data_IF_102930002130
#
_entry.id   IF_102930002130
#
_cell.length_a   1.000
_cell.length_b   1.000
_cell.length_c   1.000
_cell.angle_alpha   90.00
_cell.angle_beta   90.00
_cell.angle_gamma   90.00
#
_symmetry.space_group_name_H-M   'P 1'
#
loop_
_entity.id
_entity.type
_entity.pdbx_description
1 polymer ?
#
# COMPACT_ATOMS: atom_id res chain seq x y z
N UNK A 1 19.01 21.20 1.73
CA UNK A 1 18.39 21.72 0.52
C UNK A 1 16.57 21.23 0.46
N UNK A 2 16.15 22.67 0.35
CA UNK A 2 14.34 22.63 0.29
C UNK A 2 14.08 22.17 -1.27
N UNK A 3 13.58 21.24 -1.15
CA UNK A 3 13.03 20.60 -2.71
C UNK A 3 11.15 21.29 -2.62
N UNK A 4 11.80 23.03 -3.06
CA UNK A 4 10.89 23.55 -3.61
C UNK A 4 9.78 23.11 -4.81
N UNK A 5 9.02 23.02 -4.65
CA UNK A 5 8.30 22.40 -6.01
C UNK A 5 6.59 22.75 -5.55
N UNK A 6 5.92 22.85 -6.79
CA UNK A 6 4.48 22.46 -6.61
C UNK A 6 3.97 21.22 -7.51
N UNK A 7 3.15 20.86 -6.98
CA UNK A 7 3.06 19.25 -7.17
C UNK A 7 0.73 19.65 -7.47
N UNK A 8 0.49 19.79 -8.88
CA UNK A 8 -0.92 19.40 -8.73
C UNK A 8 -1.80 18.39 -8.18
N UNK A 9 -2.44 18.39 -7.33
CA UNK A 9 -3.17 17.51 -6.69
C UNK A 9 -4.78 17.33 -6.59
N UNK A 10 -5.33 16.38 -7.25
CA UNK A 10 -6.80 16.29 -7.63
C UNK A 10 -6.97 16.67 -6.06
N UNK A 11 -8.91 16.98 -6.17
CA UNK A 11 -9.66 17.09 -4.66
C UNK A 11 -10.26 15.99 -4.42
N UNK A 12 -10.13 14.69 -5.33
CA UNK A 12 -10.56 13.55 -4.83
C UNK A 12 -9.81 12.98 -3.74
N UNK A 13 -8.83 13.29 -3.49
CA UNK A 13 -7.37 12.87 -2.30
C UNK A 13 -8.28 12.97 -0.85
N UNK A 14 -9.12 13.86 -0.60
CA UNK A 14 -9.74 14.40 0.56
C UNK A 14 -10.90 13.54 0.77
N UNK A 15 -11.34 12.72 -0.44
CA UNK A 15 -12.49 11.91 -0.52
C UNK A 15 -12.44 10.44 0.13
N UNK A 16 -11.00 9.99 0.51
CA UNK A 16 -10.82 8.84 0.67
C UNK A 16 -11.47 8.07 2.29
N UNK A 17 -11.13 6.59 1.90
CA UNK A 17 -12.07 6.20 2.99
C UNK A 17 -11.39 6.35 4.85
N UNK A 18 -10.17 6.58 4.45
CA UNK A 18 -9.29 6.54 5.89
C UNK A 18 -9.29 7.95 6.28
N UNK A 19 -10.38 9.03 6.02
CA UNK A 19 -10.58 10.27 6.17
C UNK A 19 -10.93 10.16 8.09
N UNK A 20 -11.41 9.41 8.30
CA UNK A 20 -12.02 9.22 10.21
C UNK A 20 -10.57 8.91 10.51
N UNK A 21 -9.68 8.81 9.87
CA UNK A 21 -8.22 8.18 11.13
C UNK A 21 -7.39 9.24 10.74
N UNK A 22 -7.12 10.45 11.61
CA UNK A 22 -5.97 11.51 11.36
C UNK A 22 -4.49 11.30 11.40
N UNK A 23 -4.12 10.32 11.88
CA UNK A 23 -2.69 9.88 12.06
C UNK A 23 -2.23 9.11 9.90
N UNK A 24 -4.05 8.05 9.41
CA UNK A 24 -3.72 7.65 8.25
C UNK A 24 -3.80 8.61 7.37
N UNK A 25 -4.31 9.77 7.27
CA UNK A 25 -4.27 10.96 6.67
C UNK A 25 -3.05 11.79 6.54
N UNK A 26 -2.56 11.66 7.67
CA UNK A 26 -1.26 12.70 7.59
C UNK A 26 0.13 11.76 7.09
N UNK A 27 -0.38 10.37 7.07
CA UNK A 27 1.03 9.18 6.39
C UNK A 27 0.40 9.38 4.91
N UNK A 28 -0.61 8.98 4.91
CA UNK A 28 -0.97 9.27 3.65
C UNK A 28 -0.64 10.38 2.58
N UNK A 29 -1.05 11.74 3.17
CA UNK A 29 -0.58 12.92 2.85
C UNK A 29 0.91 13.22 2.20
N UNK A 30 2.04 12.66 3.11
CA UNK A 30 3.54 12.59 3.31
C UNK A 30 3.55 11.92 2.51
N UNK A 31 3.43 10.10 2.18
CA UNK A 31 3.80 9.61 1.17
C UNK A 31 3.36 10.13 -0.11
N UNK A 32 2.25 10.99 -0.52
CA UNK A 32 1.84 10.94 -1.65
C UNK A 32 2.28 12.29 -2.43
N UNK A 33 3.01 13.82 -1.06
CA UNK A 33 3.90 14.04 -1.34
C UNK A 33 5.18 14.30 -1.54
N UNK A 34 5.69 12.93 -0.71
CA UNK A 34 7.29 12.50 -1.53
C UNK A 34 7.59 11.22 -2.20
N UNK A 35 6.58 11.32 -2.77
CA UNK A 35 6.73 9.92 -3.86
C UNK A 35 6.92 10.88 -4.89
N UNK A 36 7.81 10.53 -6.30
CA UNK A 36 8.27 10.70 -7.20
C UNK A 36 7.58 11.20 -8.01
N UNK A 37 7.68 12.08 -8.74
CA UNK A 37 7.28 12.71 -9.69
C UNK A 37 6.93 12.34 -10.89
N UNK A 38 8.57 12.76 -11.08
CA UNK A 38 9.04 11.82 -12.17
C UNK A 38 10.26 10.15 -12.22
N UNK A 39 10.03 9.71 -12.89
CA UNK A 39 11.09 8.40 -12.73
C UNK A 39 12.37 8.83 -12.69
N UNK A 40 12.97 8.39 -11.54
CA UNK A 40 14.28 8.53 -11.22
C UNK A 40 15.07 7.01 -10.96
N UNK A 41 16.27 7.04 -10.96
CA UNK A 41 17.02 6.27 -11.04
C UNK A 41 17.60 6.27 -8.97
N UNK A 42 17.53 5.11 -8.67
CA UNK A 42 18.09 5.05 -7.49
C UNK A 42 18.94 3.91 -7.23
N UNK A 43 20.54 4.19 -6.70
CA UNK A 43 21.19 2.66 -7.22
C UNK A 43 20.98 2.36 -8.68
N UNK A 44 20.79 0.83 -8.54
CA UNK A 44 20.57 0.10 -9.80
C UNK A 44 19.53 -0.20 -10.18
N UNK A 45 18.50 0.80 -9.47
CA UNK A 45 16.86 0.54 -10.29
C UNK A 45 16.33 1.49 -10.37
N UNK A 46 15.23 1.46 -11.51
CA UNK A 46 14.07 2.91 -11.77
C UNK A 46 13.10 2.35 -10.53
N UNK A 47 12.89 4.10 -10.01
CA UNK A 47 11.61 4.02 -9.11
C UNK A 47 10.92 4.81 -9.66
N UNK A 48 9.83 4.77 -10.15
CA UNK A 48 8.79 5.01 -10.94
C UNK A 48 8.23 6.24 -10.58
N UNK A 49 7.02 6.78 -11.25
CA UNK A 49 6.46 7.75 -10.90
C UNK A 49 5.23 7.25 -10.33
N UNK A 50 4.84 8.05 -8.88
CA UNK A 50 3.96 7.62 -8.04
C UNK A 50 4.86 6.38 -6.82
N UNK A 51 5.79 6.45 -6.83
CA UNK A 51 6.54 5.31 -6.11
C UNK A 51 7.60 6.12 -5.08
N UNK A 52 8.17 5.55 -4.07
CA UNK A 52 9.13 5.59 -2.79
C UNK A 52 9.65 5.01 -2.08
N UNK A 53 11.13 5.39 -2.79
CA UNK A 53 11.50 4.20 -1.50
C UNK A 53 12.09 5.00 0.57
N UNK A 54 11.63 4.33 0.99
CA UNK A 54 11.65 4.89 2.33
C UNK A 54 11.12 3.82 3.42
N UNK A 55 11.09 3.72 4.89
CA UNK A 55 11.39 3.40 6.04
C UNK A 55 10.91 3.47 7.15
N UNK A 56 9.56 2.85 7.68
CA UNK A 56 8.59 2.78 8.61
C UNK A 56 9.01 3.93 9.15
N UNK A 57 10.68 3.91 9.88
CA UNK A 57 11.20 5.13 10.78
C UNK A 57 11.42 5.91 10.23
N UNK A 58 11.25 6.43 8.53
CA UNK A 58 11.36 7.50 8.19
C UNK A 58 10.48 8.30 7.96
N UNK A 59 9.11 7.68 7.75
CA UNK A 59 8.00 8.15 7.56
C UNK A 59 7.61 8.42 9.10
N UNK A 60 7.79 7.90 10.24
CA UNK A 60 7.80 8.29 11.78
C UNK A 60 8.45 9.37 11.93
N UNK A 61 9.48 9.84 11.69
CA UNK A 61 10.43 11.38 11.61
C UNK A 61 9.33 12.42 10.48
N UNK A 62 9.23 11.60 9.97
CA UNK A 62 8.63 12.96 9.05
C UNK A 62 7.24 13.60 9.72
N UNK A 63 6.29 12.47 9.69
CA UNK A 63 4.53 12.66 10.24
C UNK A 63 4.73 13.25 11.74
N UNK A 64 6.11 12.89 13.16
CA UNK A 64 5.92 12.70 14.02
C UNK A 64 5.22 11.83 15.09
N UNK A 65 5.02 10.55 14.28
CA UNK A 65 4.11 9.40 14.71
C UNK A 65 4.74 8.57 15.01
N UNK A 66 4.52 7.83 16.27
CA UNK A 66 5.25 6.72 16.70
C UNK A 66 5.10 6.20 15.23
N UNK A 67 6.55 4.88 15.44
CA UNK A 67 6.85 3.70 14.44
C UNK A 67 5.28 2.86 14.21
N UNK A 68 4.60 2.36 15.54
CA UNK A 68 3.23 1.27 15.56
C UNK A 68 2.42 2.39 14.88
N UNK A 69 1.93 3.39 15.06
CA UNK A 69 0.50 4.66 14.03
C UNK A 69 1.14 3.99 12.88
N UNK A 70 2.21 4.24 12.46
CA UNK A 70 2.46 4.55 11.24
C UNK A 70 2.45 3.25 10.31
N UNK A 71 2.81 1.96 11.06
CA UNK A 71 2.54 0.48 10.44
C UNK A 71 0.79 -0.02 10.59
N UNK A 72 0.48 0.83 11.37
CA UNK A 72 -1.67 0.96 11.48
C UNK A 72 -1.86 1.29 10.06
N UNK A 73 -1.36 2.61 10.31
CA UNK A 73 -1.83 3.60 8.90
C UNK A 73 -1.79 3.18 7.88
N UNK A 74 -0.45 2.52 7.28
CA UNK A 74 -0.24 1.34 6.17
C UNK A 74 -0.56 0.59 5.80
N UNK A 75 -0.98 -0.08 6.90
CA UNK A 75 -1.91 -1.75 6.85
C UNK A 75 -3.16 -1.28 6.38
N UNK A 76 -4.19 -0.11 6.87
CA UNK A 76 -4.90 0.30 6.62
C UNK A 76 -5.02 0.88 5.02
N UNK A 77 -4.23 1.83 4.69
CA UNK A 77 -3.79 1.90 3.28
C UNK A 77 -3.36 1.01 2.19
N UNK A 78 -3.08 -0.44 2.96
CA UNK A 78 -3.06 -1.31 1.95
C UNK A 78 -4.30 -2.29 2.00
N UNK A 79 -5.21 -2.16 2.81
CA UNK A 79 -6.18 -2.77 2.97
C UNK A 79 -7.71 -2.08 1.81
N UNK A 80 -7.11 -0.78 1.89
CA UNK A 80 -8.23 -0.38 0.69
C UNK A 80 -8.21 -0.36 -0.48
N UNK A 81 -6.43 -0.55 -0.95
CA UNK A 81 -6.18 -1.22 -1.84
C UNK A 81 -5.23 0.37 -3.09
N UNK A 82 -5.51 1.46 -2.23
CA UNK A 82 -4.45 2.92 -2.26
C UNK A 82 -3.22 2.57 -2.04
N UNK A 83 -2.56 1.68 -1.52
CA UNK A 83 -1.04 1.79 -1.46
C UNK A 83 -0.25 0.23 -1.56
N UNK A 84 0.53 -0.05 -2.09
CA UNK A 84 0.75 -0.80 -2.31
C UNK A 84 2.26 -1.11 -1.71
N UNK A 85 3.06 -1.98 -1.36
CA UNK A 85 4.74 -2.04 -0.98
C UNK A 85 5.22 -3.30 -1.11
N UNK A 86 6.57 -3.14 -1.92
CA UNK A 86 7.36 -4.57 -1.86
C UNK A 86 8.39 -4.31 -0.85
N UNK A 87 8.99 -4.92 -0.27
CA UNK A 87 9.93 -4.95 0.77
C UNK A 87 10.76 -6.19 0.31
N UNK A 88 12.33 -5.54 0.13
CA UNK A 88 13.70 -6.09 -0.21
C UNK A 88 14.45 -5.95 0.97
N UNK A 89 15.25 -6.82 1.17
CA UNK A 89 16.81 -7.01 2.04
C UNK A 89 17.17 -5.87 2.72
N UNK A 90 17.29 -4.47 1.80
CA UNK A 90 17.70 -3.46 2.43
C UNK A 90 16.78 -2.31 1.96
N UNK A 91 15.56 -2.54 1.73
CA UNK A 91 14.97 -1.30 0.84
C UNK A 91 13.29 -1.64 1.03
N UNK A 92 12.41 -0.80 1.28
CA UNK A 92 11.05 -0.94 1.23
C UNK A 92 10.24 0.83 -0.09
N UNK A 93 9.72 -0.49 -0.89
CA UNK A 93 9.17 0.87 -2.05
C UNK A 93 7.83 0.66 -2.06
N UNK A 94 7.48 1.88 -1.71
CA UNK A 94 5.82 2.17 -1.57
C UNK A 94 5.41 2.86 -2.45
N UNK A 95 4.06 2.26 -3.57
CA UNK A 95 3.66 2.62 -4.54
C UNK A 95 2.66 3.53 -4.59
N UNK A 96 1.98 4.55 -4.73
CA UNK A 96 0.76 4.98 -4.96
C UNK A 96 -0.22 4.69 -6.03
N UNK A 97 -1.25 4.05 -5.95
CA UNK A 97 -2.26 3.37 -6.54
C UNK A 97 -2.85 4.52 -7.26
N UNK A 98 -2.54 4.78 -8.78
CA UNK A 98 -3.51 5.79 -9.33
C UNK A 98 -2.96 7.16 -9.07
N UNK A 99 -1.55 7.20 -8.83
CA UNK A 99 -0.82 8.37 -8.65
C UNK A 99 -1.23 9.14 -9.79
N UNK A 100 -1.51 9.02 -11.17
CA UNK A 100 -1.60 9.98 -12.14
C UNK A 100 -3.21 10.47 -11.94
N UNK A 101 -4.00 9.83 -11.69
CA UNK A 101 -5.17 10.82 -11.43
C UNK A 101 -5.12 11.21 -10.26
N UNK A 102 -4.26 11.18 -9.18
CA UNK A 102 -4.47 12.00 -7.94
C UNK A 102 -3.59 13.40 -8.28
N UNK A 103 -2.45 13.02 -8.86
CA UNK A 103 -1.36 13.82 -9.32
C UNK A 103 -1.10 13.72 -10.82
N UNK A 104 -1.87 14.83 -11.70
CA UNK A 104 -1.74 14.44 -13.15
C UNK A 104 -0.67 15.39 -13.56
N UNK A 105 0.16 14.71 -14.90
CA UNK A 105 1.31 15.03 -15.48
C UNK A 105 0.95 16.14 -15.97
N UNK A 106 1.45 17.52 -16.37
CA UNK A 106 0.73 18.48 -17.71
C UNK A 106 1.22 17.78 -18.88
N UNK A 107 1.98 16.98 -19.06
CA UNK A 107 2.52 16.34 -20.34
C UNK A 107 0.89 15.65 -21.02
N UNK A 108 0.67 16.34 -21.92
CA UNK A 108 -1.16 15.85 -22.53
C UNK A 108 -1.54 14.69 -22.11
N UNK A 109 -2.20 14.22 -21.50
CA UNK A 109 -2.91 12.69 -21.14
C UNK A 109 -3.71 12.43 -22.54
N UNK A 110 -2.82 11.26 -22.79
CA UNK A 110 -3.41 10.21 -23.85
C UNK A 110 -2.86 8.98 -23.30
N UNK A 111 -3.88 7.99 -22.46
CA UNK A 111 -3.32 6.84 -22.09
C UNK A 111 -4.93 6.07 -21.75
N UNK A 112 -5.49 5.98 -22.19
CA UNK A 112 -6.68 4.88 -22.18
C UNK A 112 -6.89 3.97 -20.75
N UNK A 113 -7.88 3.73 -19.92
CA UNK A 113 -7.56 2.92 -19.31
C UNK A 113 -7.96 1.25 -19.89
N UNK A 114 -6.81 0.76 -20.30
CA UNK A 114 -7.01 -0.86 -20.66
C UNK A 114 -7.08 -1.44 -18.78
N UNK A 115 -8.28 -1.78 -18.86
CA UNK A 115 -8.91 -2.73 -17.92
C UNK A 115 -9.34 -4.01 -18.33
N UNK A 116 -7.83 -4.79 -18.71
CA UNK A 116 -8.04 -6.28 -18.89
C UNK A 116 -7.21 -6.94 -17.99
N UNK A 117 -7.49 -8.03 -17.25
CA UNK A 117 -7.15 -8.92 -16.01
C UNK A 117 -6.20 -9.91 -16.73
N UNK A 118 -5.26 -10.33 -16.60
CA UNK A 118 -4.47 -12.05 -16.43
C UNK A 118 -3.04 -11.84 -15.87
N UNK A 119 -3.47 -12.04 -14.68
CA UNK A 119 -2.43 -13.52 -13.72
C UNK A 119 -0.69 -13.50 -14.54
N UNK A 120 -0.20 -13.70 -13.55
CA UNK A 120 0.61 -14.79 -12.91
C UNK A 120 2.00 -14.57 -13.20
N UNK A 121 2.75 -14.49 -12.45
CA UNK A 121 4.29 -15.54 -11.97
C UNK A 121 4.80 -15.41 -10.71
N UNK A 122 4.50 -16.47 -9.54
CA UNK A 122 5.67 -17.26 -8.99
C UNK A 122 6.44 -16.38 -7.94
N UNK A 123 6.09 -16.50 -6.40
CA UNK A 123 7.50 -16.44 -5.36
C UNK A 123 6.99 -17.32 -4.42
N UNK A 124 8.05 -18.52 -3.99
CA UNK A 124 7.78 -19.48 -3.53
C UNK A 124 6.90 -20.04 -1.72
N UNK A 125 6.36 -20.58 -0.97
CA UNK A 125 6.12 -20.91 -0.02
C UNK A 125 7.99 -21.51 1.19
N UNK A 126 7.59 -20.52 2.15
CA UNK A 126 7.93 -21.15 3.72
C UNK A 126 6.84 -20.96 4.43
N UNK A 127 5.74 -21.79 5.04
CA UNK A 127 6.97 -22.45 6.09
C UNK A 127 7.17 -22.01 7.55
N UNK A 128 6.19 -21.94 8.45
CA UNK A 128 6.82 -22.10 10.11
C UNK A 128 6.21 -22.68 10.92
N UNK A 129 6.78 -23.74 11.53
CA UNK A 129 6.24 -24.98 12.47
C UNK A 129 5.49 -24.58 13.96
N UNK A 130 4.58 -24.98 14.18
CA UNK A 130 4.65 -25.25 15.91
C UNK A 130 3.62 -26.33 16.35
N UNK A 131 3.31 -27.77 16.22
CA UNK A 131 2.73 -28.53 16.32
C UNK A 131 2.39 -28.85 18.03
N UNK A 132 1.43 -29.09 18.29
CA UNK A 132 1.34 -30.33 18.88
C UNK A 132 -0.69 -30.43 19.27
N UNK A 133 -0.35 -31.81 18.78
CA UNK A 133 -1.70 -32.98 19.43
C UNK A 133 -2.71 -32.60 20.33
N UNK A 134 -3.68 -33.50 20.35
CA UNK A 134 -4.11 -34.87 20.16
C UNK A 134 -5.87 -34.82 20.17
N UNK A 135 -6.35 -35.33 19.76
CA UNK A 135 -6.78 -36.77 19.82
C UNK A 135 -7.07 -37.72 18.28
N UNK A 136 -7.69 -38.51 18.51
CA UNK A 136 -8.87 -39.93 17.75
C UNK A 136 -10.33 -39.00 17.86
N UNK A 137 -11.17 -39.34 17.36
CA UNK A 137 -11.46 -40.82 16.30
C UNK A 137 -13.38 -41.23 16.47
N UNK A 138 -13.67 -40.83 14.91
CA UNK A 138 -14.65 -41.56 14.97
C UNK A 138 -16.17 -40.86 15.16
N UNK A 139 -17.00 -41.46 14.16
CA UNK A 139 -18.89 -41.23 14.36
C UNK A 139 -19.39 -40.48 13.63
N UNK A 140 -19.70 -40.32 12.19
CA UNK A 140 -20.56 -39.27 11.45
C UNK A 140 -22.25 -39.32 11.97
N UNK A 141 -23.03 -38.34 11.99
CA UNK A 141 -24.05 -38.35 12.12
C UNK A 141 -24.56 -37.47 11.08
N UNK A 142 -25.49 -37.05 9.83
CA UNK A 142 -26.40 -36.43 9.20
C UNK A 142 -27.99 -36.39 10.23
N UNK A 143 -27.85 -34.70 10.24
CA UNK A 143 -29.47 -34.52 9.91
C UNK A 143 -29.09 -32.77 9.73
N UNK A 144 -29.63 -32.38 8.82
CA UNK A 144 -30.29 -31.15 8.49
C UNK A 144 -30.37 -29.90 9.29
N UNK A 145 -30.78 -28.91 8.00
CA UNK A 145 -31.50 -27.80 8.74
C UNK A 145 -30.58 -26.51 9.14
N UNK A 146 -31.17 -25.42 8.38
CA UNK A 146 -31.44 -23.85 8.70
C UNK A 146 -32.86 -23.69 8.68
N UNK A 147 -33.10 -22.17 9.27
CA UNK A 147 -32.94 -21.39 8.71
C UNK A 147 -32.76 -19.96 10.15
N UNK A 148 -32.24 -18.73 9.93
CA UNK A 148 -32.38 -17.65 10.68
C UNK A 148 -32.96 -17.40 11.53
N UNK A 149 -32.15 -16.56 12.94
CA UNK A 149 -32.51 -15.54 13.12
C UNK A 149 -31.53 -14.84 13.74
#
# INVERSE_FOLDING_TARGET
MTKTGFCPMSREVLNGPWHDTPNTQLVWLTLLLSANWEPRQWRDITIQRGQLVTSYSNIAQQTGLTVQNVRTAIKHLKSTGDLTQVITSEYSVFTIKNYDLLCPSNKGSHSQSTHDSQQNKHYKNYKEDSSLEKTGSEGGFSVDAEPLW
#
